data_IF_452015191919
#
_entry.id   IF_452015191919
#
_cell.length_a   1.000
_cell.length_b   1.000
_cell.length_c   1.000
_cell.angle_alpha   90.00
_cell.angle_beta   90.00
_cell.angle_gamma   90.00
#
_symmetry.space_group_name_H-M   'P 1'
#
loop_
_entity.id
_entity.type
_entity.pdbx_description
1 polymer ?
#
# COMPACT_ATOMS: atom_id res chain seq x y z
N UNK A 1 -48.91 12.26 4.17
CA UNK A 1 -48.41 13.29 3.41
C UNK A 1 -47.12 12.05 3.15
N UNK A 2 -46.92 12.12 2.38
CA UNK A 2 -45.24 10.65 2.01
C UNK A 2 -43.81 11.80 1.65
N UNK A 3 -43.26 12.32 2.61
CA UNK A 3 -41.85 12.69 2.79
C UNK A 3 -41.47 12.80 1.86
N UNK A 4 -41.37 13.27 0.43
CA UNK A 4 -40.05 13.61 -0.58
C UNK A 4 -38.95 13.32 -0.55
N UNK A 5 -38.20 12.73 -0.01
CA UNK A 5 -36.66 12.93 -0.29
C UNK A 5 -36.65 13.28 -1.28
N UNK A 6 -36.30 14.30 -1.90
CA UNK A 6 -35.11 14.59 -3.04
C UNK A 6 -34.35 13.58 -3.27
N UNK A 7 -34.29 12.81 -4.21
CA UNK A 7 -33.35 12.02 -5.07
C UNK A 7 -32.21 12.84 -5.01
N UNK A 8 -31.01 12.89 -4.15
CA UNK A 8 -29.51 13.47 -4.45
C UNK A 8 -29.29 13.17 -5.34
N UNK A 9 -28.86 14.24 -6.56
CA UNK A 9 -28.57 13.81 -8.29
C UNK A 9 -27.42 12.42 -7.76
N UNK A 10 -26.71 11.54 -8.68
CA UNK A 10 -26.02 10.61 -8.35
C UNK A 10 -24.63 11.61 -8.83
N UNK A 11 -23.53 11.30 -7.70
CA UNK A 11 -22.18 11.38 -8.60
C UNK A 11 -21.57 11.03 -9.25
N UNK A 12 -21.21 12.22 -10.17
CA UNK A 12 -20.89 11.56 -11.60
C UNK A 12 -19.67 10.61 -11.22
N UNK A 13 -18.50 10.52 -10.01
CA UNK A 13 -17.29 9.60 -10.69
C UNK A 13 -17.14 9.55 -8.46
N UNK A 14 -16.89 8.67 -7.82
CA UNK A 14 -16.93 8.02 -6.81
C UNK A 14 -15.44 7.28 -6.59
N UNK A 15 -14.20 7.45 -5.91
CA UNK A 15 -13.24 6.89 -5.59
C UNK A 15 -12.90 6.67 -4.33
N UNK A 16 -13.12 5.67 -4.36
CA UNK A 16 -12.45 4.52 -2.93
C UNK A 16 -11.23 4.58 -2.28
N UNK A 17 -10.76 5.19 -1.75
CA UNK A 17 -9.23 5.13 -1.52
C UNK A 17 -8.38 6.39 -1.63
N UNK A 18 -7.23 6.11 -0.69
CA UNK A 18 -6.46 7.55 -0.59
C UNK A 18 -4.67 7.23 -0.63
N UNK A 19 -4.47 6.48 -1.13
CA UNK A 19 -3.53 6.11 -1.42
C UNK A 19 -2.97 6.66 -3.02
N UNK A 20 -1.47 6.72 -2.99
CA UNK A 20 -1.02 7.23 -4.74
C UNK A 20 -1.68 6.71 -5.89
N UNK A 21 -2.64 6.09 -5.78
CA UNK A 21 -3.31 6.17 -6.61
C UNK A 21 -5.10 6.48 -6.78
N UNK A 22 -5.59 6.58 -5.60
CA UNK A 22 -6.48 7.71 -5.48
C UNK A 22 -6.20 8.74 -5.45
N UNK A 23 -5.61 9.78 -4.99
CA UNK A 23 -5.09 11.03 -5.17
C UNK A 23 -5.22 11.32 -6.64
N UNK A 24 -3.82 10.67 -7.61
CA UNK A 24 -3.71 10.55 -8.39
C UNK A 24 -5.37 10.67 -9.48
N UNK A 25 -5.80 9.15 -8.87
CA UNK A 25 -7.35 9.62 -10.06
C UNK A 25 -8.31 10.83 -9.88
N UNK A 26 -8.25 11.13 -8.69
CA UNK A 26 -8.63 12.84 -8.03
C UNK A 26 -8.37 13.35 -9.07
N UNK A 27 -6.90 13.61 -8.71
CA UNK A 27 -6.40 14.91 -9.76
C UNK A 27 -6.94 15.30 -10.91
N UNK A 28 -6.69 14.09 -11.26
CA UNK A 28 -6.79 13.88 -12.79
C UNK A 28 -8.73 13.51 -12.92
N UNK A 29 -9.30 13.55 -12.12
CA UNK A 29 -11.05 13.51 -12.54
C UNK A 29 -11.27 14.93 -12.45
N UNK A 30 -10.77 15.54 -11.29
CA UNK A 30 -11.32 17.17 -10.84
C UNK A 30 -10.63 17.45 -11.88
N UNK A 31 -9.54 17.69 -12.64
CA UNK A 31 -8.79 18.57 -13.97
C UNK A 31 -9.88 18.35 -15.18
N UNK A 32 -10.25 17.08 -15.32
CA UNK A 32 -11.50 17.03 -16.22
C UNK A 32 -12.73 16.88 -15.90
N UNK A 33 -13.03 17.98 -14.82
CA UNK A 33 -14.34 18.71 -14.44
C UNK A 33 -15.98 17.60 -13.78
N UNK A 34 -15.28 16.11 -13.67
CA UNK A 34 -15.84 15.02 -13.18
C UNK A 34 -16.01 15.68 -11.85
N UNK A 35 -15.78 16.43 -10.97
CA UNK A 35 -16.36 16.81 -9.24
C UNK A 35 -16.19 15.33 -8.51
N UNK A 36 -14.92 14.80 -8.47
CA UNK A 36 -15.00 13.45 -7.78
C UNK A 36 -15.15 13.72 -6.57
N UNK A 37 -15.60 12.93 -5.71
CA UNK A 37 -15.81 12.40 -4.19
C UNK A 37 -14.96 11.38 -4.21
N UNK A 38 -14.16 11.78 -2.65
CA UNK A 38 -13.07 10.29 -2.75
C UNK A 38 -13.57 10.16 -1.23
N UNK A 39 -13.73 8.89 -0.88
CA UNK A 39 -13.65 8.17 -0.01
C UNK A 39 -11.93 7.75 0.97
N UNK A 40 -11.78 8.78 1.62
CA UNK A 40 -10.35 8.57 2.05
C UNK A 40 -10.23 7.58 3.02
N UNK A 41 -11.14 6.79 3.55
CA UNK A 41 -11.20 5.72 4.29
C UNK A 41 -11.49 6.47 5.71
N UNK A 42 -12.18 5.57 7.01
CA UNK A 42 -12.14 6.16 8.30
C UNK A 42 -10.78 6.28 9.21
N UNK A 43 -10.84 7.06 10.20
CA UNK A 43 -10.15 7.72 11.21
C UNK A 43 -10.51 6.53 12.27
N UNK A 44 -10.60 5.30 11.86
CA UNK A 44 -10.69 4.11 13.60
C UNK A 44 -9.17 3.24 13.96
N UNK A 45 -9.63 2.93 15.22
CA UNK A 45 -8.93 1.80 15.20
C UNK A 45 -8.70 0.48 14.24
N UNK A 46 -9.54 0.31 14.00
CA UNK A 46 -9.44 -1.01 12.89
C UNK A 46 -8.72 -0.50 12.03
N UNK A 47 -8.84 0.42 11.19
CA UNK A 47 -8.27 0.86 10.10
C UNK A 47 -6.62 1.14 10.53
N UNK A 48 -6.05 1.91 11.91
CA UNK A 48 -5.21 1.67 12.39
C UNK A 48 -4.73 0.27 12.27
N UNK A 49 -5.09 -0.69 13.37
CA UNK A 49 -4.48 -1.63 13.20
C UNK A 49 -4.40 -2.68 11.86
N UNK A 50 -5.48 -2.38 10.73
CA UNK A 50 -4.66 -3.04 9.35
C UNK A 50 -4.05 -2.51 8.42
N UNK A 51 -3.37 -1.14 8.87
CA UNK A 51 -2.69 0.02 8.12
C UNK A 51 -3.51 0.48 6.91
N UNK A 52 -4.97 0.70 6.99
CA UNK A 52 -5.26 1.75 6.05
C UNK A 52 -6.26 2.65 6.62
N UNK A 53 -5.23 3.54 7.16
CA UNK A 53 -6.15 5.33 7.23
C UNK A 53 -6.13 5.83 6.27
N UNK A 54 -6.37 6.78 6.64
CA UNK A 54 -6.36 7.96 5.23
C UNK A 54 -4.98 7.74 5.23
N UNK A 55 -5.02 8.55 3.38
CA UNK A 55 -3.65 8.29 2.97
C UNK A 55 -2.55 7.27 2.36
N UNK A 56 -3.17 5.91 2.81
CA UNK A 56 -2.95 4.59 2.57
C UNK A 56 -1.98 4.41 2.90
N UNK A 57 -0.94 3.19 2.48
CA UNK A 57 0.40 2.26 3.23
C UNK A 57 1.23 2.86 3.20
N UNK A 58 1.82 4.03 1.94
CA UNK A 58 2.47 4.92 1.62
C UNK A 58 2.72 6.10 2.77
N UNK A 59 1.85 6.32 3.62
CA UNK A 59 1.49 7.06 4.87
C UNK A 59 2.74 6.69 6.08
N UNK A 60 2.88 5.29 6.41
CA UNK A 60 3.41 4.13 6.73
C UNK A 60 5.03 4.36 6.64
N UNK A 61 5.53 4.91 5.45
CA UNK A 61 6.75 4.97 4.78
C UNK A 61 7.71 6.33 6.01
N UNK A 62 8.57 6.10 6.38
CA UNK A 62 9.78 7.12 7.19
C UNK A 62 10.19 8.04 6.26
N UNK A 63 11.00 7.32 4.88
CA UNK A 63 11.48 8.67 4.06
C UNK A 63 11.14 7.52 2.42
N UNK A 64 10.77 8.26 1.91
CA UNK A 64 10.44 7.99 0.39
C UNK A 64 11.81 8.53 -0.74
N UNK A 65 12.53 7.72 -1.07
CA UNK A 65 13.69 7.97 -2.31
C UNK A 65 13.56 7.58 -3.64
N UNK A 66 12.13 6.71 -3.78
CA UNK A 66 11.84 6.43 -5.39
C UNK A 66 10.68 6.23 -5.60
N UNK A 67 10.45 7.89 -5.64
CA UNK A 67 8.94 8.71 -5.91
C UNK A 67 9.57 9.95 -6.97
N UNK A 68 9.49 9.86 -8.04
CA UNK A 68 10.55 10.66 -9.10
C UNK A 68 9.51 11.96 -8.47
N UNK A 69 10.92 13.45 -8.65
CA UNK A 69 10.65 14.56 -8.35
C UNK A 69 10.60 15.08 -6.80
N UNK A 70 10.52 13.95 -6.20
CA UNK A 70 11.58 14.82 -4.58
C UNK A 70 12.84 14.19 -4.61
N UNK A 71 13.52 14.84 -5.26
CA UNK A 71 15.13 14.55 -4.56
C UNK A 71 15.69 14.72 -3.11
N UNK A 72 16.83 13.89 -2.57
CA UNK A 72 16.93 14.01 -1.65
C UNK A 72 17.39 15.83 -1.00
N UNK A 73 17.09 16.43 -0.13
CA UNK A 73 17.24 17.62 0.57
C UNK A 73 16.44 18.13 1.72
N UNK A 74 16.47 19.27 2.18
CA UNK A 74 15.87 20.25 2.73
C UNK A 74 14.43 20.73 2.18
N UNK A 75 13.06 19.80 1.98
CA UNK A 75 12.07 20.41 1.48
C UNK A 75 11.01 20.93 2.53
N UNK A 76 11.79 21.60 3.24
CA UNK A 76 10.49 21.95 5.00
C UNK A 76 10.01 23.50 4.41
N UNK A 77 11.06 24.34 3.67
CA UNK A 77 10.29 25.15 3.45
C UNK A 77 9.09 25.12 1.63
N UNK A 78 9.25 24.46 1.05
CA UNK A 78 8.47 24.12 0.27
C UNK A 78 7.00 23.66 0.77
N UNK A 79 7.39 22.73 1.32
CA UNK A 79 5.91 21.85 2.59
C UNK A 79 5.74 22.96 3.63
N UNK A 80 6.17 23.78 3.84
CA UNK A 80 5.54 25.41 4.36
C UNK A 80 4.63 25.75 3.79
N UNK A 81 4.89 26.13 2.08
CA UNK A 81 4.09 26.71 1.30
C UNK A 81 3.27 26.21 0.65
N UNK A 82 3.41 24.75 0.25
CA UNK A 82 2.66 23.92 -0.25
C UNK A 82 1.17 23.32 0.60
N UNK A 83 1.47 23.08 1.97
CA UNK A 83 0.44 22.51 3.07
C UNK A 83 -0.08 23.84 3.42
N UNK A 84 -1.52 23.59 3.50
CA UNK A 84 -2.22 24.67 4.82
C UNK A 84 -1.58 23.96 6.49
N UNK A 85 -1.72 25.19 6.95
CA UNK A 85 -0.75 25.58 8.04
C UNK A 85 -1.57 24.49 9.44
N UNK A 86 -2.62 24.07 9.52
CA UNK A 86 -3.15 23.33 10.08
C UNK A 86 -2.65 21.68 9.65
N UNK A 87 -2.64 21.40 8.38
CA UNK A 87 -2.38 19.86 7.99
C UNK A 87 -0.62 19.93 7.80
N UNK A 88 0.43 20.92 8.16
CA UNK A 88 1.71 20.93 8.07
C UNK A 88 1.88 20.33 9.63
N UNK A 89 1.04 20.96 10.74
CA UNK A 89 1.61 20.91 12.08
C UNK A 89 0.93 19.50 12.50
N UNK A 90 -0.07 18.97 11.52
CA UNK A 90 -0.33 17.39 12.03
C UNK A 90 0.84 16.20 11.56
N UNK A 91 1.95 17.04 10.79
CA UNK A 91 3.27 16.38 9.93
C UNK A 91 4.37 16.18 11.20
N UNK A 92 5.39 14.89 11.21
CA UNK A 92 5.83 15.27 12.13
C UNK A 92 6.95 16.11 11.58
N UNK A 93 8.05 16.96 12.74
CA UNK A 93 9.26 17.55 12.17
C UNK A 93 9.75 17.15 10.69
N UNK A 94 10.44 17.68 9.69
CA UNK A 94 10.65 17.45 8.62
C UNK A 94 12.67 17.52 9.50
N UNK A 95 12.77 16.38 8.93
CA UNK A 95 14.50 15.80 9.14
C UNK A 95 15.38 16.03 8.09
N UNK A 96 14.95 16.57 7.03
CA UNK A 96 15.79 16.91 6.21
C UNK A 96 16.58 16.19 5.00
N UNK A 97 16.28 14.65 4.70
CA UNK A 97 16.72 13.92 4.10
C UNK A 97 16.03 13.47 2.91
N UNK A 98 14.99 14.00 2.53
CA UNK A 98 13.89 13.72 1.01
C UNK A 98 12.54 14.02 1.75
N UNK A 99 11.23 13.24 1.03
CA UNK A 99 9.83 13.49 1.23
C UNK A 99 10.15 12.48 1.72
N UNK A 100 9.08 12.26 3.33
CA UNK A 100 8.85 11.59 4.11
C UNK A 100 7.49 11.00 3.52
N UNK A 101 6.82 9.76 3.62
CA UNK A 101 5.63 9.05 3.24
C UNK A 101 4.51 9.71 3.73
N UNK A 102 4.29 10.39 4.95
CA UNK A 102 2.84 11.29 4.96
C UNK A 102 3.08 12.52 4.59
N UNK A 103 4.33 13.42 4.25
CA UNK A 103 4.40 14.58 3.72
C UNK A 103 3.96 14.06 1.79
N UNK A 104 4.55 13.43 1.48
CA UNK A 104 4.10 12.95 -0.01
C UNK A 104 2.68 12.12 -0.33
N UNK A 105 2.34 11.96 1.07
CA UNK A 105 0.89 12.01 0.90
C UNK A 105 -0.35 12.91 0.99
N UNK A 106 0.35 14.03 1.32
CA UNK A 106 -0.43 15.01 1.82
C UNK A 106 -0.11 15.97 0.86
N UNK A 107 1.24 16.31 0.25
CA UNK A 107 1.31 17.02 -0.60
C UNK A 107 0.51 16.39 -1.99
N UNK A 108 -0.04 15.06 -2.15
CA UNK A 108 -0.68 14.32 -3.46
C UNK A 108 -2.30 15.21 -3.13
N UNK A 109 -2.80 14.32 -2.08
CA UNK A 109 -3.73 15.26 -1.55
C UNK A 109 -4.40 16.22 -1.39
N UNK A 110 -3.52 17.01 -1.25
CA UNK A 110 -3.63 19.01 -1.06
C UNK A 110 -3.41 19.46 -2.80
N UNK A 111 -3.12 18.87 -3.56
CA UNK A 111 -2.81 18.94 -4.97
C UNK A 111 -4.27 18.41 -5.87
N UNK A 112 -5.16 17.17 -5.14
CA UNK A 112 -6.60 17.32 -5.87
C UNK A 112 -7.51 17.92 -4.77
N UNK A 113 -7.52 18.34 -4.05
CA UNK A 113 -8.03 19.87 -3.22
C UNK A 113 -8.12 21.38 -3.69
N UNK A 114 -6.80 21.46 -4.15
CA UNK A 114 -6.59 22.53 -5.04
C UNK A 114 -7.44 22.38 -6.72
N UNK A 115 -7.95 21.28 -7.06
CA UNK A 115 -8.66 21.18 -8.19
C UNK A 115 -10.03 20.96 -8.30
N UNK A 116 -10.25 20.85 -7.05
CA UNK A 116 -11.65 21.29 -6.06
C UNK A 116 -12.06 19.28 -6.09
N UNK A 117 -11.38 18.93 -5.92
CA UNK A 117 -12.04 17.20 -5.18
C UNK A 117 -12.66 17.40 -3.64
N UNK A 118 -13.79 16.62 -3.79
CA UNK A 118 -14.21 16.29 -2.86
C UNK A 118 -14.01 15.58 -1.88
N UNK A 119 -14.01 15.35 -0.37
CA UNK A 119 -13.52 14.30 0.47
C UNK A 119 -14.28 13.70 1.60
N UNK A 120 -14.13 12.59 1.54
CA UNK A 120 -15.21 11.80 2.71
C UNK A 120 -14.22 11.12 3.48
N UNK A 121 -13.99 11.09 5.42
CA UNK A 121 -13.01 10.33 5.99
C UNK A 121 -13.96 9.45 6.64
N UNK A 122 -14.24 8.45 5.19
CA UNK A 122 -15.24 7.17 6.03
C UNK A 122 -15.00 6.10 5.13
N UNK A 123 -15.16 4.99 5.32
CA UNK A 123 -15.11 3.87 4.46
C UNK A 123 -15.85 3.14 3.67
N UNK A 124 -15.95 2.96 2.90
CA UNK A 124 -17.04 1.88 1.89
C UNK A 124 -17.09 0.69 2.25
N UNK A 125 -17.87 0.16 2.84
CA UNK A 125 -18.32 -1.10 3.74
C UNK A 125 -18.74 -2.17 2.92
N UNK A 126 -19.96 -1.39 1.74
CA UNK A 126 -20.47 -2.33 0.60
C UNK A 126 -20.90 -1.60 -0.70
N UNK A 127 -20.46 -2.17 -1.83
CA UNK A 127 -21.19 -2.04 -2.80
C UNK A 127 -22.31 -2.66 -3.78
N UNK A 128 -23.00 -2.03 -4.29
CA UNK A 128 -23.60 -2.90 -5.42
C UNK A 128 -23.65 -1.97 -6.86
N UNK A 129 -23.38 -2.89 -7.83
CA UNK A 129 -22.58 -2.77 -8.80
C UNK A 129 -23.47 -3.30 -9.89
N UNK A 130 -25.04 -4.12 -9.58
CA UNK A 130 -25.84 -4.67 -10.29
C UNK A 130 -26.62 -3.90 -10.81
N UNK A 131 -26.95 -2.83 -10.69
CA UNK A 131 -27.51 -1.69 -11.66
C UNK A 131 -27.20 -0.42 -11.35
N UNK A 132 -27.44 0.49 -12.68
CA UNK A 132 -26.74 2.02 -12.56
C UNK A 132 -28.41 3.09 -12.27
N UNK A 133 -27.55 4.25 -11.44
CA UNK A 133 -26.68 4.65 -10.64
C UNK A 133 -26.24 3.23 -9.71
N UNK A 134 -24.74 3.07 -9.76
CA UNK A 134 -24.07 2.51 -8.89
C UNK A 134 -24.41 2.93 -7.48
N UNK A 135 -24.35 1.83 -6.56
CA UNK A 135 -24.78 2.43 -5.07
C UNK A 135 -23.27 1.99 -3.84
N UNK A 136 -23.48 2.87 -3.15
CA UNK A 136 -21.96 2.52 -2.50
C UNK A 136 -22.66 2.83 -1.09
N UNK A 137 -21.91 2.19 0.07
CA UNK A 137 -22.51 2.43 1.20
C UNK A 137 -21.96 2.29 2.42
N UNK A 138 -21.66 3.88 2.55
CA UNK A 138 -20.57 4.34 3.85
C UNK A 138 -20.90 3.65 4.89
N UNK A 139 -19.92 3.55 5.79
CA UNK A 139 -20.04 2.79 7.26
C UNK A 139 -20.59 3.60 8.25
N UNK A 140 -20.40 5.32 8.00
CA UNK A 140 -21.12 6.00 8.92
C UNK A 140 -22.74 6.11 8.58
N UNK A 141 -23.10 4.85 7.31
CA UNK A 141 -24.44 4.74 7.14
C UNK A 141 -25.03 5.77 5.98
N UNK A 142 -25.74 5.53 5.45
CA UNK A 142 -27.29 6.13 3.84
C UNK A 142 -26.52 5.19 2.72
N UNK A 143 -26.55 6.41 1.87
CA UNK A 143 -26.38 5.43 0.45
C UNK A 143 -25.61 7.12 -0.40
N UNK A 144 -24.67 6.45 -1.31
CA UNK A 144 -24.15 7.53 -2.10
C UNK A 144 -24.43 6.37 -3.54
N UNK A 145 -25.03 7.72 -4.53
CA UNK A 145 -25.34 6.86 -5.77
C UNK A 145 -23.87 7.74 -6.87
N UNK A 146 -23.35 6.59 -7.71
CA UNK A 146 -22.45 7.13 -8.68
C UNK A 146 -22.83 6.33 -9.92
N UNK A 147 -22.21 7.40 -10.84
CA UNK A 147 -22.11 6.66 -12.04
C UNK A 147 -20.90 6.48 -13.08
N UNK A 148 -19.98 6.52 -12.01
CA UNK A 148 -18.87 5.50 -12.66
C UNK A 148 -18.30 5.47 -11.29
N UNK A 149 -17.19 4.69 -10.71
CA UNK A 149 -16.67 4.44 -9.59
C UNK A 149 -15.40 3.62 -10.01
N UNK A 150 -14.35 4.30 -9.33
CA UNK A 150 -12.39 3.98 -9.03
C UNK A 150 -12.70 3.38 -8.19
N UNK A 151 -12.41 1.97 -7.71
CA UNK A 151 -11.49 1.55 -6.93
C UNK A 151 -10.06 1.23 -6.60
N UNK A 152 -9.35 2.07 -5.06
CA UNK A 152 -8.44 2.72 -5.62
C UNK A 152 -7.32 2.07 -4.01
N UNK A 153 -8.27 1.23 -3.49
CA UNK A 153 -7.94 0.94 -1.91
C UNK A 153 -6.47 0.13 -1.80
N UNK A 154 -5.62 -0.33 -2.49
CA UNK A 154 -4.60 -0.68 -2.01
C UNK A 154 -4.29 -2.36 -1.65
N UNK A 155 -3.51 -2.97 -1.10
CA UNK A 155 -3.34 -3.94 -0.53
C UNK A 155 -2.37 -3.67 0.54
N UNK A 156 -3.00 -4.46 1.81
CA UNK A 156 -2.05 -4.59 3.01
C UNK A 156 -1.09 -5.26 2.91
N UNK A 157 0.00 -4.97 3.58
CA UNK A 157 1.12 -5.96 4.47
C UNK A 157 0.42 -6.94 5.17
N UNK A 158 1.16 -8.35 4.55
CA UNK A 158 0.66 -9.53 5.88
C UNK A 158 1.59 -9.34 6.96
N UNK A 159 1.67 -9.47 8.18
CA UNK A 159 1.97 -9.42 9.73
C UNK A 159 2.14 -10.34 10.27
N UNK A 160 3.58 -10.70 10.95
CA UNK A 160 3.06 -11.95 11.42
C UNK A 160 2.55 -11.71 13.26
N UNK A 161 1.96 -10.84 13.35
CA UNK A 161 0.89 -10.12 14.62
C UNK A 161 1.91 -10.38 15.87
N UNK A 162 3.84 -10.19 16.10
CA UNK A 162 4.00 -10.50 16.99
C UNK A 162 4.36 -8.84 17.82
N UNK A 163 4.37 -8.96 19.11
CA UNK A 163 4.61 -7.70 19.83
C UNK A 163 5.90 -6.55 19.66
N UNK A 164 6.65 -7.30 19.53
CA UNK A 164 8.05 -6.77 19.14
C UNK A 164 7.97 -6.45 17.38
N UNK A 165 7.49 -7.02 16.30
CA UNK A 165 7.53 -6.60 15.00
C UNK A 165 6.83 -5.09 15.04
N UNK A 166 5.34 -5.17 15.71
CA UNK A 166 4.92 -3.44 15.52
C UNK A 166 5.73 -2.65 16.37
N UNK A 167 6.52 -2.92 17.74
CA UNK A 167 7.14 -2.21 18.29
C UNK A 167 8.46 -1.46 17.35
N UNK A 168 8.89 -2.40 16.22
CA UNK A 168 9.95 -2.22 15.61
C UNK A 168 9.31 -1.75 13.60
N UNK A 169 8.14 -1.65 13.93
CA UNK A 169 7.16 -1.05 12.31
C UNK A 169 7.96 -0.26 12.00
N UNK A 170 8.61 0.36 10.94
CA UNK A 170 9.42 1.33 10.55
C UNK A 170 10.54 1.74 11.10
N UNK A 171 11.06 0.97 11.82
CA UNK A 171 11.98 1.76 12.99
C UNK A 171 13.23 0.52 12.80
N UNK A 172 12.99 -0.55 11.65
CA UNK A 172 14.22 -1.72 11.52
C UNK A 172 12.97 -2.53 10.52
N UNK A 173 11.80 -3.00 11.08
CA UNK A 173 11.11 -3.65 10.41
C UNK A 173 10.14 -2.94 9.49
N UNK A 174 10.37 -3.98 7.91
CA UNK A 174 9.49 -3.46 7.34
C UNK A 174 8.97 -4.56 6.34
N UNK A 175 8.14 -4.69 5.06
CA UNK A 175 7.46 -5.48 4.07
C UNK A 175 7.96 -5.01 3.32
N UNK A 176 8.56 -4.20 2.53
CA UNK A 176 8.87 -3.63 0.87
C UNK A 176 10.19 -3.55 0.75
N UNK A 177 11.23 -4.66 0.89
CA UNK A 177 13.05 -4.30 0.28
C UNK A 177 13.27 -3.14 -0.33
N UNK A 178 12.43 -2.94 -2.15
CA UNK A 178 12.26 -1.98 -2.80
C UNK A 178 12.45 -0.94 -2.38
N UNK A 179 11.72 -0.61 -1.11
CA UNK A 179 11.72 0.61 -0.61
C UNK A 179 12.43 1.29 0.20
N UNK A 180 12.88 -0.05 1.31
CA UNK A 180 13.75 0.16 2.52
C UNK A 180 14.98 -0.50 2.79
N UNK A 181 15.27 -0.99 1.59
CA UNK A 181 16.17 -2.08 1.61
C UNK A 181 17.56 -1.12 1.23
N UNK A 182 17.57 0.20 0.59
CA UNK A 182 18.84 0.92 0.40
C UNK A 182 18.98 2.00 1.10
N UNK A 183 18.27 2.14 2.15
CA UNK A 183 18.55 3.11 3.51
C UNK A 183 19.74 3.65 3.97
N UNK A 184 20.57 4.21 4.46
CA UNK A 184 21.61 4.21 5.24
C UNK A 184 21.68 3.28 6.14
N UNK A 185 20.58 3.27 7.01
CA UNK A 185 20.56 2.39 8.34
C UNK A 185 21.19 0.67 8.02
N UNK A 186 20.59 0.48 6.87
CA UNK A 186 20.77 -1.18 6.36
C UNK A 186 22.43 -1.28 6.09
N UNK A 187 23.26 -0.42 5.30
CA UNK A 187 24.05 -0.35 4.26
C UNK A 187 25.00 -1.09 5.15
N UNK A 188 25.86 -2.61 4.65
CA UNK A 188 26.63 -3.45 5.40
C UNK A 188 26.36 -3.34 6.62
N UNK A 189 24.90 -3.97 6.94
CA UNK A 189 24.66 -4.61 7.80
C UNK A 189 24.07 -5.79 7.86
N UNK A 190 23.91 -6.77 8.39
CA UNK A 190 23.22 -8.03 8.48
C UNK A 190 21.68 -7.67 8.45
N UNK A 191 21.10 -8.28 7.35
CA UNK A 191 19.84 -8.14 7.46
C UNK A 191 19.12 -9.65 7.64
N UNK A 192 17.55 -9.38 8.08
CA UNK A 192 16.76 -10.89 7.74
C UNK A 192 15.52 -10.76 6.71
N UNK A 193 15.16 -11.58 6.04
CA UNK A 193 14.33 -12.06 5.45
C UNK A 193 13.19 -13.04 5.75
N UNK A 194 12.05 -12.66 5.96
CA UNK A 194 11.09 -13.80 6.69
C UNK A 194 10.40 -14.30 5.30
N UNK A 195 10.48 -15.04 4.95
CA UNK A 195 9.63 -15.93 3.66
C UNK A 195 10.51 -16.82 2.93
N UNK A 196 9.62 -17.71 1.80
CA UNK A 196 10.16 -18.72 0.99
C UNK A 196 9.38 -19.25 0.18
N UNK A 197 8.53 -18.05 -0.18
CA UNK A 197 8.03 -17.78 -1.79
C UNK A 197 8.97 -17.25 -3.36
N UNK A 198 8.78 -16.53 -4.29
CA UNK A 198 9.69 -16.12 -5.10
C UNK A 198 9.73 -14.52 -4.56
N UNK A 199 8.86 -13.71 -4.03
CA UNK A 199 9.27 -12.51 -3.76
C UNK A 199 9.75 -12.63 -2.84
N UNK A 200 10.05 -13.54 -1.19
CA UNK A 200 10.84 -13.55 -0.66
C UNK A 200 12.66 -14.11 -0.89
N UNK A 201 12.46 -14.45 -2.23
CA UNK A 201 13.75 -14.95 -2.65
C UNK A 201 14.76 -13.58 -3.51
N UNK A 202 13.16 -12.95 -4.14
CA UNK A 202 13.54 -11.70 -4.76
C UNK A 202 14.07 -10.75 -3.75
N UNK A 203 13.15 -10.39 -2.52
CA UNK A 203 13.92 -9.50 -1.64
C UNK A 203 14.97 -9.63 -1.19
N UNK A 204 15.44 -10.92 -1.44
CA UNK A 204 16.63 -11.11 -0.13
C UNK A 204 18.04 -11.00 -1.56
N UNK A 205 17.37 -11.57 -2.67
CA UNK A 205 18.57 -11.14 -3.99
C UNK A 205 18.77 -9.79 -4.01
N UNK A 206 17.59 -9.03 -4.03
CA UNK A 206 17.66 -7.07 -3.79
C UNK A 206 18.52 -6.68 -2.85
N UNK A 207 18.58 -6.91 -1.46
CA UNK A 207 19.25 -6.79 -0.27
C UNK A 207 20.88 -7.14 -0.32
N UNK A 208 21.29 -8.11 -0.82
CA UNK A 208 22.66 -8.16 -1.14
C UNK A 208 23.13 -7.45 -1.63
N UNK A 209 22.35 -6.23 -2.64
CA UNK A 209 23.23 -5.02 -2.64
C UNK A 209 23.40 -3.88 -1.85
N UNK A 210 23.09 -4.17 -0.83
CA UNK A 210 23.59 -3.07 0.47
C UNK A 210 23.67 -4.02 1.53
N UNK A 211 23.28 -4.85 1.74
CA UNK A 211 23.45 -5.52 3.21
C UNK A 211 24.93 -6.47 2.46
N UNK A 212 25.50 -6.37 4.50
CA UNK A 212 27.02 -7.22 4.29
C UNK A 212 26.13 -9.01 3.99
N UNK A 213 25.15 -9.42 4.95
CA UNK A 213 24.95 -10.86 4.57
C UNK A 213 23.32 -10.49 4.58
N UNK A 214 22.48 -11.55 4.44
CA UNK A 214 20.98 -11.57 3.99
C UNK A 214 20.59 -13.02 4.71
N UNK A 215 19.99 -13.19 5.78
CA UNK A 215 19.75 -14.68 6.65
C UNK A 215 17.80 -14.13 5.67
N UNK A 216 17.81 -15.33 5.63
CA UNK A 216 16.40 -16.23 4.76
C UNK A 216 15.24 -16.93 5.61
N UNK A 217 14.52 -16.51 6.25
CA UNK A 217 14.68 -17.42 7.77
C UNK A 217 13.07 -18.36 6.91
N UNK A 218 13.18 -19.47 6.72
CA UNK A 218 12.14 -20.36 6.15
C UNK A 218 11.18 -21.25 7.48
N UNK A 219 10.49 -21.09 7.50
CA UNK A 219 9.80 -22.47 8.37
C UNK A 219 9.81 -23.71 8.19
N UNK A 220 9.84 -24.11 6.65
CA UNK A 220 9.89 -25.19 6.31
C UNK A 220 11.54 -25.73 5.68
N UNK A 221 11.06 -27.09 4.98
CA UNK A 221 13.23 -27.78 4.92
C UNK A 221 13.07 -27.44 3.64
N UNK A 222 12.54 -26.62 2.43
CA UNK A 222 12.22 -26.54 1.28
C UNK A 222 12.01 -25.00 1.08
N UNK A 223 12.17 -24.29 0.22
CA UNK A 223 11.57 -23.01 -0.40
C UNK A 223 10.30 -23.87 -1.11
N UNK A 224 9.11 -22.70 -1.19
CA UNK A 224 7.59 -22.86 -2.01
C UNK A 224 8.24 -21.41 -3.61
N UNK A 225 9.62 -21.04 -3.57
CA UNK A 225 10.02 -20.68 -4.32
C UNK A 225 10.06 -21.77 -6.03
N UNK A 226 9.85 -20.44 -7.10
CA UNK A 226 10.66 -21.65 -8.23
C UNK A 226 12.17 -22.34 -8.43
N UNK A 227 12.51 -23.06 -8.95
CA UNK A 227 13.39 -24.28 -8.88
C UNK A 227 14.45 -23.36 -9.36
N UNK A 228 14.70 -22.01 -10.21
CA UNK A 228 15.33 -21.57 -10.94
C UNK A 228 15.68 -20.18 -9.33
N UNK A 229 14.51 -19.55 -8.80
CA UNK A 229 14.48 -18.86 -7.90
C UNK A 229 15.38 -19.13 -6.62
N UNK A 230 14.65 -20.19 -6.45
CA UNK A 230 15.28 -21.00 -5.10
C UNK A 230 17.01 -21.29 -5.22
N UNK A 231 16.81 -22.07 -5.94
CA UNK A 231 18.85 -22.15 -6.66
C UNK A 231 19.78 -21.01 -6.45
N UNK A 232 18.80 -19.42 -7.14
CA UNK A 232 19.57 -18.11 -6.79
C UNK A 232 20.04 -18.07 -5.60
N UNK A 233 19.32 -18.16 -4.59
CA UNK A 233 19.55 -17.97 -3.25
C UNK A 233 20.27 -18.82 -2.56
N UNK A 234 20.48 -19.94 -2.64
CA UNK A 234 21.27 -21.07 -2.35
C UNK A 234 22.95 -20.90 -3.07
N UNK A 235 23.24 -20.18 -4.55
CA UNK A 235 24.26 -19.69 -4.63
C UNK A 235 24.97 -18.59 -4.18
N UNK A 236 23.59 -17.65 -3.38
CA UNK A 236 24.02 -16.49 -3.14
C UNK A 236 25.14 -16.81 -2.08
N UNK A 237 26.98 -16.04 -2.24
CA UNK A 237 27.55 -16.12 -1.10
C UNK A 237 27.01 -15.08 0.02
N UNK A 238 26.36 -14.32 -0.10
CA UNK A 238 25.60 -13.55 1.16
C UNK A 238 24.61 -13.67 1.57
N UNK A 239 23.48 -14.86 1.27
CA UNK A 239 22.52 -15.61 1.52
C UNK A 239 22.75 -16.63 2.04
N UNK A 240 22.17 -16.81 3.80
CA UNK A 240 22.12 -17.57 4.55
C UNK A 240 20.72 -18.12 4.80
N UNK A 241 20.41 -19.28 4.63
CA UNK A 241 18.99 -19.60 4.43
C UNK A 241 19.14 -20.30 5.89
N UNK A 242 17.61 -20.33 6.56
CA UNK A 242 17.41 -21.18 7.83
C UNK A 242 16.18 -21.57 7.49
N UNK A 243 16.29 -23.12 7.20
CA UNK A 243 15.07 -23.82 7.22
C UNK A 243 14.49 -24.16 8.27
N UNK A 244 13.33 -24.93 8.54
CA UNK A 244 12.86 -25.37 9.46
C UNK A 244 12.98 -24.53 10.78
N UNK A 245 12.58 -23.02 10.75
CA UNK A 245 13.17 -21.21 11.49
C UNK A 245 12.01 -20.91 11.29
N UNK A 246 11.26 -20.65 12.36
CA UNK A 246 10.09 -19.00 12.68
C UNK A 246 10.85 -17.95 13.50
N UNK A 247 10.74 -17.03 12.40
CA UNK A 247 10.09 -15.49 13.62
C UNK A 247 9.90 -15.56 14.76
N UNK A 248 10.51 -15.52 15.85
CA UNK A 248 9.67 -15.57 17.45
C UNK A 248 9.57 -13.99 17.80
N UNK A 249 10.75 -13.22 17.74
CA UNK A 249 10.81 -11.93 17.97
C UNK A 249 12.04 -11.19 17.90
N UNK A 250 11.44 -10.24 17.44
CA UNK A 250 12.50 -9.39 16.89
C UNK A 250 12.95 -8.66 18.35
N UNK A 251 14.31 -8.35 17.93
CA UNK A 251 15.26 -8.19 19.08
C UNK A 251 15.72 -6.35 19.07
N UNK A 252 16.01 -6.00 19.69
CA UNK A 252 16.17 -4.44 19.81
C UNK A 252 15.82 -3.43 20.86
N UNK A 253 16.63 -2.07 20.99
CA UNK A 253 16.03 -1.05 21.51
C UNK A 253 15.52 0.30 21.09
N UNK A 254 15.36 0.81 21.88
CA UNK A 254 14.74 2.42 21.55
C UNK A 254 15.61 3.58 20.95
N UNK A 255 17.05 3.20 21.00
CA UNK A 255 18.19 4.13 20.91
C UNK A 255 18.55 3.31 19.33
N UNK A 256 18.74 1.93 19.59
CA UNK A 256 19.62 1.19 17.79
C UNK A 256 18.69 1.22 17.49
N UNK A 257 16.98 0.55 17.42
CA UNK A 257 16.13 0.27 17.19
C UNK A 257 16.29 -1.55 16.97
N UNK A 258 16.27 -1.94 15.72
CA UNK A 258 16.54 -3.63 15.66
C UNK A 258 17.85 -4.08 15.70
N UNK A 259 18.31 -4.62 16.08
CA UNK A 259 19.95 -5.33 16.82
C UNK A 259 20.03 -6.88 16.57
N UNK A 260 18.68 -7.36 16.09
CA UNK A 260 18.49 -9.08 15.90
C UNK A 260 17.20 -9.38 15.91
N UNK A 261 17.31 -10.95 15.67
CA UNK A 261 16.00 -11.55 15.78
C UNK A 261 15.96 -12.84 16.98
N UNK A 262 15.27 -13.31 17.28
CA UNK A 262 15.30 -14.65 18.02
C UNK A 262 14.29 -15.73 16.72
N UNK A 263 14.88 -16.63 16.46
CA UNK A 263 14.06 -17.41 15.57
C UNK A 263 14.20 -19.00 16.74
N UNK A 264 12.65 -19.80 16.23
CA UNK A 264 12.18 -20.63 16.88
C UNK A 264 12.46 -21.58 15.86
N UNK A 265 13.19 -22.82 16.20
CA UNK A 265 12.85 -24.30 15.55
C UNK A 265 11.63 -24.79 15.18
N UNK A 266 10.95 -24.89 14.16
CA UNK A 266 9.45 -25.49 13.41
C UNK A 266 9.72 -27.03 13.63
N UNK A 267 11.05 -27.64 13.95
CA UNK A 267 10.94 -28.88 13.72
C UNK A 267 11.03 -29.36 15.87
N UNK A 268 12.25 -28.94 16.36
CA UNK A 268 12.42 -28.73 17.72
C UNK A 268 11.38 -27.90 18.82
N UNK A 269 11.04 -28.72 19.06
CA UNK A 269 9.94 -27.51 20.27
C UNK A 269 11.10 -27.17 21.43
N UNK A 270 10.88 -25.65 21.51
CA UNK A 270 11.79 -24.53 22.33
C UNK A 270 12.82 -24.50 21.99
N UNK A 271 13.60 -25.50 21.20
CA UNK A 271 15.04 -24.59 20.51
C UNK A 271 14.92 -23.06 20.01
N UNK A 272 15.49 -22.30 20.14
CA UNK A 272 15.89 -21.22 19.88
C UNK A 272 17.18 -21.03 19.22
N UNK A 273 17.24 -20.33 18.08
CA UNK A 273 18.64 -19.02 18.25
C UNK A 273 18.69 -17.78 17.71
N UNK A 274 19.47 -16.66 18.29
CA UNK A 274 19.70 -15.51 17.98
C UNK A 274 20.36 -15.31 16.60
N UNK A 275 20.03 -14.40 16.32
CA UNK A 275 21.13 -13.63 14.80
C UNK A 275 20.89 -12.65 14.92
N UNK A 276 21.97 -11.81 14.65
CA UNK A 276 22.31 -10.38 15.09
C UNK A 276 21.79 -9.81 13.48
N UNK A 277 21.08 -8.46 13.35
CA UNK A 277 20.48 -7.94 12.07
C UNK A 277 19.72 -6.84 12.41
N UNK A 278 20.15 -5.58 11.67
CA UNK A 278 19.99 -4.05 11.53
C UNK A 278 18.05 -3.90 11.14
N UNK A 279 17.80 -5.01 10.28
CA UNK A 279 16.57 -5.00 9.90
C UNK A 279 15.98 -6.23 9.40
N UNK A 280 15.22 -6.49 9.47
CA UNK A 280 13.95 -7.01 9.12
C UNK A 280 13.09 -7.21 8.09
N UNK A 281 12.43 -7.92 7.07
CA UNK A 281 11.84 -7.92 6.12
C UNK A 281 10.62 -8.79 5.77
N UNK A 282 9.39 -8.07 5.96
CA UNK A 282 8.52 -9.46 6.21
C UNK A 282 7.77 -9.71 4.51
N UNK A 283 8.53 -10.99 3.89
CA UNK A 283 8.41 -11.01 2.35
C UNK A 283 7.47 -12.91 2.60
N UNK A 284 6.09 -11.91 2.99
CA UNK A 284 5.05 -13.58 3.31
C UNK A 284 3.93 -12.83 2.86
N UNK A 285 3.78 -11.92 1.96
CA UNK A 285 2.97 -11.23 0.81
C UNK A 285 1.99 -10.15 1.45
N UNK A 286 1.00 -9.79 0.54
CA UNK A 286 0.21 -9.00 0.91
C UNK A 286 -1.20 -9.52 0.38
N UNK A 287 -2.39 -8.52 1.33
CA UNK A 287 -4.03 -8.70 0.82
C UNK A 287 -4.45 -7.68 0.12
N UNK A 288 -4.68 -7.94 -1.06
CA UNK A 288 -5.18 -6.64 -1.44
C UNK A 288 -6.86 -6.37 -0.81
N UNK A 289 -7.68 -4.76 -0.76
CA UNK A 289 -8.09 -4.66 -0.07
C UNK A 289 -9.86 -4.71 -0.68
N UNK A 290 -10.29 -5.89 -1.04
CA UNK A 290 -11.04 -6.50 -1.84
C UNK A 290 -12.52 -7.02 -1.41
N UNK A 291 -12.53 -6.91 0.23
CA UNK A 291 -13.75 -7.77 0.76
C UNK A 291 -14.92 -7.04 0.98
N UNK A 292 -15.14 -5.35 0.48
CA UNK A 292 -16.13 -4.59 0.78
C UNK A 292 -17.11 -5.17 -0.92
N UNK A 293 -16.23 -5.97 -1.97
CA UNK A 293 -16.71 -5.56 -3.25
C UNK A 293 -17.88 -7.17 -3.10
N UNK A 294 -17.48 -8.10 -2.11
CA UNK A 294 -18.04 -9.57 -1.87
C UNK A 294 -18.61 -10.02 -3.23
N UNK A 295 -17.49 -10.54 -4.39
CA UNK A 295 -17.82 -11.06 -5.28
C UNK A 295 -18.53 -10.00 -6.39
N UNK A 296 -18.41 -8.80 -6.25
CA UNK A 296 -19.21 -7.51 -7.78
C UNK A 296 -17.83 -7.70 -8.75
N UNK A 297 -16.85 -8.09 -8.11
CA UNK A 297 -16.32 -8.23 -9.22
C UNK A 297 -15.42 -9.16 -9.55
N UNK A 298 -14.94 -9.59 -11.05
CA UNK A 298 -13.39 -10.64 -11.18
C UNK A 298 -12.62 -10.65 -10.49
N UNK A 299 -11.96 -10.76 -9.52
CA UNK A 299 -10.99 -11.31 -8.65
C UNK A 299 -10.24 -12.25 -9.28
N UNK A 300 -8.64 -12.42 -8.99
CA UNK A 300 -7.69 -13.23 -9.18
C UNK A 300 -8.03 -14.33 -7.82
N UNK A 301 -7.12 -15.74 -8.15
CA UNK A 301 -6.69 -16.68 -6.68
C UNK A 301 -6.21 -15.72 -5.77
N UNK A 302 -5.13 -14.70 -5.88
CA UNK A 302 -4.98 -13.60 -4.94
C UNK A 302 -6.05 -13.00 -4.20
N UNK A 303 -7.04 -13.03 -4.97
CA UNK A 303 -8.14 -11.70 -4.66
C UNK A 303 -7.48 -10.66 -5.03
N UNK A 304 -6.93 -9.73 -5.96
CA UNK A 304 -6.75 -8.61 -7.02
C UNK A 304 -7.83 -8.73 -7.86
N UNK A 305 -7.97 -7.73 -7.95
CA UNK A 305 -9.09 -7.04 -9.37
C UNK A 305 -8.38 -7.31 -10.39
N UNK A 306 -9.18 -7.84 -11.59
CA UNK A 306 -8.57 -8.38 -12.55
C UNK A 306 -8.98 -7.06 -13.60
N UNK A 307 -7.91 -6.21 -14.50
CA UNK A 307 -7.91 -5.64 -15.63
C UNK A 307 -8.65 -6.35 -17.06
N UNK A 308 -9.86 -6.28 -17.39
CA UNK A 308 -9.90 -6.82 -18.27
C UNK A 308 -9.66 -6.52 -19.51
N UNK A 309 -8.68 -5.53 -19.89
CA UNK A 309 -8.13 -4.93 -20.90
C UNK A 309 -6.64 -4.26 -20.86
N UNK A 310 -6.00 -5.24 -21.90
CA UNK A 310 -4.28 -4.76 -21.65
C UNK A 310 -4.38 -3.26 -21.86
N UNK A 311 -3.31 -2.60 -21.05
CA UNK A 311 -2.79 -1.49 -20.49
C UNK A 311 -4.07 -0.32 -20.54
N UNK A 312 -5.06 -1.12 -19.57
CA UNK A 312 -6.42 -0.58 -19.31
C UNK A 312 -7.03 -1.14 -18.22
N UNK A 313 -7.33 0.19 -17.09
CA UNK A 313 -7.89 -0.09 -15.87
C UNK A 313 -9.31 -0.37 -15.81
N UNK A 314 -10.16 -1.04 -16.98
CA UNK A 314 -11.76 -1.39 -16.91
C UNK A 314 -11.56 -3.07 -15.87
N UNK A 315 -12.52 -3.06 -14.99
CA UNK A 315 -12.87 -4.09 -14.62
C UNK A 315 -13.85 -5.22 -15.11
N UNK A 316 -14.53 -6.10 -14.81
CA UNK A 316 -15.32 -6.70 -14.90
C UNK A 316 -16.55 -6.12 -15.06
N UNK A 317 -17.01 -4.84 -14.65
CA UNK A 317 -18.17 -4.28 -14.48
C UNK A 317 -17.90 -3.03 -15.13
N UNK A 318 -18.68 -2.25 -16.76
CA UNK A 318 -18.23 -0.90 -17.53
C UNK A 318 -18.78 -0.26 -16.70
N UNK A 319 -18.03 0.66 -16.12
CA UNK A 319 -18.10 1.93 -15.39
C UNK A 319 -17.40 2.52 -13.90
N UNK A 320 -17.08 0.86 -13.58
CA UNK A 320 -16.05 0.45 -12.23
C UNK A 320 -14.83 0.42 -12.90
N UNK A 321 -14.04 1.20 -12.47
CA UNK A 321 -12.18 1.02 -12.63
C UNK A 321 -11.87 0.71 -11.38
N UNK A 322 -10.15 -0.06 -11.85
CA UNK A 322 -9.54 -0.41 -10.37
C UNK A 322 -7.90 0.12 -10.89
N UNK A 323 -7.12 0.51 -9.84
CA UNK A 323 -6.24 1.10 -9.81
C UNK A 323 -5.24 1.28 -8.66
N UNK A 324 -4.00 1.10 -8.47
CA UNK A 324 -2.65 0.55 -7.93
C UNK A 324 -3.07 -0.73 -7.21
N UNK A 325 -2.08 -1.00 -6.39
CA UNK A 325 -1.82 -2.31 -5.39
C UNK A 325 -2.91 -3.48 -5.73
N UNK A 326 -4.52 -2.43 -5.38
CA UNK A 326 -5.73 -3.43 -5.36
C UNK A 326 -5.86 -4.26 -6.68
N UNK A 327 -5.18 -3.88 -7.71
CA UNK A 327 -5.13 -4.96 -8.68
C UNK A 327 -3.37 -5.24 -9.32
N UNK A 328 -2.77 -4.28 -9.01
CA UNK A 328 -1.07 -4.52 -9.05
C UNK A 328 -0.85 -5.40 -8.25
N UNK A 329 -0.44 -6.89 -8.48
CA UNK A 329 0.00 -8.08 -7.63
C UNK A 329 1.53 -8.34 -7.65
N UNK A 330 1.93 -7.26 -8.71
CA UNK A 330 3.39 -7.55 -9.09
C UNK A 330 4.26 -6.27 -9.34
N UNK A 331 4.20 -5.08 -9.46
CA UNK A 331 5.43 -3.88 -9.37
C UNK A 331 4.48 -3.32 -7.30
N UNK A 332 3.84 -2.94 -7.48
CA UNK A 332 3.33 -2.55 -5.66
C UNK A 332 4.30 -1.59 -5.04
N UNK A 333 4.00 -0.24 -6.23
CA UNK A 333 4.92 0.73 -6.08
C UNK A 333 4.51 2.00 -6.13
N UNK A 334 4.94 2.94 -5.30
CA UNK A 334 4.02 4.15 -5.39
C UNK A 334 3.69 5.48 -6.31
N UNK A 335 4.82 5.17 -7.95
CA UNK A 335 4.90 5.70 -8.41
C UNK A 335 4.04 4.54 -9.67
N UNK A 336 3.81 3.48 -9.74
CA UNK A 336 3.13 2.83 -10.70
C UNK A 336 1.59 2.85 -10.08
N UNK A 337 1.44 2.83 -8.65
CA UNK A 337 -0.08 3.06 -8.15
C UNK A 337 -0.65 4.28 -9.03
N UNK A 338 0.31 5.39 -8.66
CA UNK A 338 -0.47 7.03 -9.43
C UNK A 338 -0.07 7.11 -10.69
N UNK A 339 0.26 6.31 -11.56
CA UNK A 339 0.21 6.05 -13.47
C UNK A 339 -1.13 5.15 -13.32
N UNK A 340 -1.54 4.17 -12.80
CA UNK A 340 -2.93 3.02 -12.52
C UNK A 340 -3.89 4.10 -12.79
N UNK A 341 -4.13 5.42 -11.54
CA UNK A 341 -4.26 6.24 -10.63
C UNK A 341 -4.91 7.14 -12.15
N UNK A 342 -3.76 7.79 -12.89
CA UNK A 342 -4.17 8.28 -13.68
C UNK A 342 -4.81 8.09 -14.99
N UNK A 343 -4.42 6.81 -15.17
CA UNK A 343 -5.01 5.85 -16.06
C UNK A 343 -6.85 5.75 -15.44
N UNK A 344 -7.27 5.23 -14.66
CA UNK A 344 -8.65 4.81 -14.27
C UNK A 344 -9.24 6.65 -14.39
N UNK A 345 -8.90 7.53 -13.98
CA UNK A 345 -9.45 9.26 -14.70
C UNK A 345 -9.53 8.75 -16.14
N UNK A 346 -8.87 8.49 -16.49
CA UNK A 346 -8.60 8.78 -18.05
C UNK A 346 -9.78 8.24 -18.71
N UNK A 347 -10.20 6.79 -18.31
CA UNK A 347 -10.74 6.10 -18.64
C UNK A 347 -12.25 5.89 -18.43
N UNK A 348 -12.34 6.78 -17.22
CA UNK A 348 -13.68 6.82 -16.55
C UNK A 348 -14.03 8.17 -17.43
N UNK A 349 -13.70 9.26 -17.83
CA UNK A 349 -13.67 10.25 -18.38
C UNK A 349 -14.58 9.78 -19.57
N UNK A 350 -13.48 9.15 -20.36
CA UNK A 350 -14.09 8.54 -22.05
C UNK A 350 -15.17 7.71 -21.77
N UNK A 351 -15.49 6.73 -20.64
CA UNK A 351 -16.46 5.82 -20.75
C UNK A 351 -17.84 6.87 -20.36
N UNK A 352 -17.76 7.46 -18.87
CA UNK A 352 -18.30 8.73 -19.32
C UNK A 352 -19.19 9.48 -20.49
N UNK A 353 -18.54 9.73 -20.85
CA UNK A 353 -18.34 10.52 -21.81
C UNK A 353 -19.30 9.86 -23.09
N UNK A 354 -19.04 8.84 -23.27
CA UNK A 354 -19.77 7.78 -24.53
C UNK A 354 -20.80 7.25 -24.28
N UNK A 355 -21.24 6.86 -22.87
CA UNK A 355 -22.41 6.60 -21.62
C UNK A 355 -23.62 7.71 -22.03
N UNK A 356 -23.81 8.82 -22.93
CA UNK A 356 -24.79 10.09 -22.81
C UNK A 356 -25.57 10.17 -24.34
N UNK A 357 -24.64 8.86 -25.03
CA UNK A 357 -25.08 8.57 -26.73
C UNK A 357 -26.52 7.64 -26.88
#
# INVERSE_FOLDING_TARGET
MADSRSATAAETVVIIGSGPAGWSAATYAARAQLQPLVFEGAISEKNRMAGTLPLGQLALTSEVENYAGFPAGDLGRFLDSALPSDRRMMMPPHEGHGVTGPELMELMRQQAVNFGTRIVTDDIERVDFSRRPFRLFPAAGGEITARAVIVATGASANWLGLPSEEKFKNRGVSACAVCDGALPRFRNQPLVVVGGGDSAVEEATYLTKFASTVHLVHRRDTLRASKIMAQRAIDDPKITIHFNQALAEVLGDDARGVTGVRLESTTERGRTTEVEAAGVFLAIGHTPNTAFLDGQLELTAKKYIVWKKHFRTDTSVEGVFAAGDVADDYYRQAISAAGTGCMSALDAERWLAHSHG
#
